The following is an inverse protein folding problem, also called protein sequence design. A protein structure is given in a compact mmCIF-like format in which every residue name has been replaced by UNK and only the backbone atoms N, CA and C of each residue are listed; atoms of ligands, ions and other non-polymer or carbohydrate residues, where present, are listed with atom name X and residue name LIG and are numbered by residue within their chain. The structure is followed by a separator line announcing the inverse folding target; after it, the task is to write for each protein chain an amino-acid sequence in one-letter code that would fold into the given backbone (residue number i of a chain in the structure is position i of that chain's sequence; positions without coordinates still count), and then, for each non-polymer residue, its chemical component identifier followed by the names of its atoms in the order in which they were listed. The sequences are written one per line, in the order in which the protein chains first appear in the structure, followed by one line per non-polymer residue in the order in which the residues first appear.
data_IF_001583210661
#
_entry.id   IF_001583210661
#
_cell.length_a   1.000
_cell.length_b   1.000
_cell.length_c   1.000
_cell.angle_alpha   90.00
_cell.angle_beta   90.00
_cell.angle_gamma   90.00
#
_symmetry.space_group_name_H-M   'P 1'
#
loop_
_entity.id
_entity.type
_entity.pdbx_description
1 polymer ?
#
# COMPACT_ATOMS: atom_id res chain seq x y z
N UNK A 1 -0.32 -9.72 8.06
CA UNK A 1 1.17 -9.21 8.22
C UNK A 1 1.43 -8.73 6.46
N UNK A 2 1.92 -7.71 5.71
CA UNK A 2 2.14 -7.64 4.53
C UNK A 2 3.46 -6.63 4.50
N UNK A 3 4.36 -5.90 5.31
CA UNK A 3 5.05 -5.10 4.91
C UNK A 3 5.90 -5.33 5.60
N UNK A 4 6.40 -4.60 7.26
CA UNK A 4 7.73 -4.61 7.99
C UNK A 4 7.44 -5.78 8.44
N UNK A 5 6.93 -6.24 8.58
CA UNK A 5 6.22 -7.76 9.46
C UNK A 5 6.81 -8.76 8.43
N UNK A 6 6.45 -8.75 7.59
CA UNK A 6 7.17 -10.04 6.30
C UNK A 6 9.01 -9.28 5.76
N UNK A 7 9.38 -8.38 6.24
CA UNK A 7 10.69 -8.09 5.85
C UNK A 7 11.00 -8.87 6.98
N UNK A 8 10.91 -8.70 8.08
CA UNK A 8 11.56 -8.82 9.56
C UNK A 8 12.07 -10.84 9.45
N UNK A 9 10.53 -11.14 9.14
CA UNK A 9 10.69 -12.78 8.60
C UNK A 9 11.56 -13.10 7.75
N UNK A 10 12.01 -12.20 6.98
CA UNK A 10 12.99 -12.63 5.89
C UNK A 10 14.19 -12.14 5.96
N UNK A 11 14.51 -10.93 7.19
CA UNK A 11 15.81 -10.83 7.41
C UNK A 11 15.91 -9.83 6.58
N UNK A 12 15.07 -9.02 6.01
CA UNK A 12 15.48 -7.87 4.97
C UNK A 12 14.48 -6.33 5.69
N UNK A 13 14.82 -6.62 7.21
CA UNK A 13 13.81 -5.07 7.33
C UNK A 13 15.24 -3.98 7.78
N UNK A 14 16.17 -4.11 7.54
CA UNK A 14 17.14 -3.35 7.69
C UNK A 14 17.16 -2.56 6.13
N UNK A 15 16.62 -3.02 4.86
CA UNK A 15 16.41 -2.69 3.60
C UNK A 15 15.13 -2.23 3.21
N UNK A 16 14.29 -2.96 3.07
CA UNK A 16 12.90 -2.73 3.32
C UNK A 16 11.24 -2.77 4.38
N UNK A 17 10.44 -2.82 3.54
CA UNK A 17 9.13 -2.52 4.44
C UNK A 17 8.77 -1.57 5.35
N UNK A 18 9.57 -0.49 5.65
CA UNK A 18 9.05 0.86 6.19
C UNK A 18 10.10 2.06 5.21
N UNK A 19 9.44 3.24 5.70
CA UNK A 19 10.19 5.00 4.88
C UNK A 19 11.24 5.18 5.88
N UNK A 20 11.57 4.57 6.46
CA UNK A 20 12.76 5.05 7.16
C UNK A 20 14.12 5.31 6.57
N UNK A 21 14.98 6.62 6.42
CA UNK A 21 15.58 7.03 6.01
C UNK A 21 16.99 6.19 5.54
N UNK A 22 17.63 5.99 4.73
CA UNK A 22 18.78 4.84 4.35
C UNK A 22 17.90 3.31 3.78
N UNK A 23 17.08 3.17 3.94
CA UNK A 23 16.29 2.15 3.29
C UNK A 23 15.80 2.03 1.59
N UNK A 24 15.62 0.61 1.12
CA UNK A 24 15.41 1.06 -0.25
C UNK A 24 14.17 1.77 -0.55
N UNK A 25 13.78 2.28 -1.42
CA UNK A 25 12.10 2.84 -1.72
C UNK A 25 11.21 1.99 -2.73
N UNK A 26 10.81 1.12 -2.12
CA UNK A 26 10.49 0.07 -2.70
C UNK A 26 8.72 0.45 -1.85
N UNK A 27 7.90 0.64 -2.60
CA UNK A 27 6.79 1.14 -2.20
C UNK A 27 5.10 0.94 -3.36
N UNK A 28 4.34 0.94 -3.19
CA UNK A 28 3.03 0.74 -3.74
C UNK A 28 2.20 2.32 -3.04
N UNK A 29 1.42 3.26 -4.11
CA UNK A 29 0.68 4.37 -4.10
C UNK A 29 -0.67 3.46 -4.74
N UNK A 30 -1.63 3.85 -3.08
CA UNK A 30 -2.66 3.08 -3.30
C UNK A 30 -4.07 4.28 -3.53
N UNK A 31 -5.03 4.35 -4.29
CA UNK A 31 -6.16 4.86 -4.55
C UNK A 31 -7.30 3.73 -3.68
N UNK A 32 -7.66 4.84 -2.74
CA UNK A 32 -8.75 4.41 -1.78
C UNK A 32 -10.18 4.75 -2.60
N UNK A 33 -10.47 5.58 -3.71
CA UNK A 33 -11.71 5.47 -4.06
C UNK A 33 -11.75 4.44 -5.79
N UNK A 34 -10.47 3.56 -6.24
CA UNK A 34 -10.60 2.97 -7.03
C UNK A 34 -11.88 2.23 -7.81
N UNK A 35 -12.58 2.11 -6.90
CA UNK A 35 -14.10 1.19 -7.48
C UNK A 35 -15.37 2.16 -7.00
N UNK A 36 -16.29 2.12 -7.48
CA UNK A 36 -17.78 3.13 -6.84
C UNK A 36 -17.98 2.96 -5.22
N UNK A 37 -17.98 1.47 -4.91
CA UNK A 37 -17.66 0.36 -4.09
C UNK A 37 -16.80 0.84 -2.94
N UNK A 38 -15.87 0.79 -2.83
CA UNK A 38 -14.68 1.34 -2.40
C UNK A 38 -14.58 3.04 -2.08
N UNK A 39 -14.86 3.74 -2.99
CA UNK A 39 -15.17 5.35 -2.91
C UNK A 39 -16.41 5.40 -1.61
N UNK A 40 -17.58 5.08 -1.63
CA UNK A 40 -18.58 4.85 -0.82
C UNK A 40 -18.50 3.98 0.25
N UNK A 41 -17.45 3.05 0.77
CA UNK A 41 -17.06 2.45 1.99
C UNK A 41 -16.27 3.60 2.97
N UNK A 42 -15.70 3.80 1.62
CA UNK A 42 -13.97 5.18 2.42
C UNK A 42 -14.82 6.00 3.18
N UNK A 43 -15.62 6.57 2.16
CA UNK A 43 -16.52 8.01 2.53
C UNK A 43 -16.99 7.55 4.11
N UNK A 44 -17.16 6.61 4.59
CA UNK A 44 -17.78 6.42 6.05
C UNK A 44 -16.55 5.87 7.33
N UNK A 45 -15.40 5.61 6.87
CA UNK A 45 -14.25 5.49 7.90
C UNK A 45 -13.96 7.08 8.05
N UNK A 46 -13.70 6.65 9.21
CA UNK A 46 -13.29 7.77 10.33
C UNK A 46 -11.66 7.80 10.76
N UNK A 47 -11.08 6.49 10.63
CA UNK A 47 -10.20 5.91 11.35
C UNK A 47 -9.54 5.36 10.23
N UNK A 48 -8.15 5.56 10.56
CA UNK A 48 -6.98 4.92 9.24
C UNK A 48 -7.10 3.75 9.28
N UNK A 49 -7.56 3.07 10.70
CA UNK A 49 -7.63 1.11 10.81
C UNK A 49 -9.00 0.85 10.07
N UNK A 50 -10.16 1.74 10.26
CA UNK A 50 -11.07 1.66 9.03
C UNK A 50 -11.10 1.80 7.42
N UNK A 51 -10.06 2.74 7.16
CA UNK A 51 -9.67 2.72 5.87
C UNK A 51 -8.86 1.57 5.39
N UNK A 52 -7.94 1.00 6.24
CA UNK A 52 -6.88 -0.19 5.80
C UNK A 52 -7.76 -1.28 5.87
N UNK A 53 -9.19 -1.80 6.45
CA UNK A 53 -9.47 -2.28 7.07
C UNK A 53 -10.36 -2.42 5.54
N UNK A 54 -10.93 -1.71 5.13
CA UNK A 54 -11.92 -1.47 4.29
C UNK A 54 -10.83 -1.96 2.45
N UNK A 55 -9.67 -1.40 2.41
CA UNK A 55 -8.73 -2.02 1.89
C UNK A 55 -8.81 -3.13 1.64
N UNK A 56 -7.94 -3.85 2.98
CA UNK A 56 -8.13 -5.49 3.00
C UNK A 56 -9.20 -5.86 2.20
N UNK A 57 -10.57 -5.81 2.43
CA UNK A 57 -11.55 -6.60 2.12
C UNK A 57 -11.78 -6.95 0.52
N UNK A 58 -12.09 -5.14 0.27
CA UNK A 58 -12.16 -4.64 -0.75
C UNK A 58 -11.39 -4.26 -2.26
N UNK A 59 -10.29 -4.10 -1.50
CA UNK A 59 -9.27 -3.66 -2.12
C UNK A 59 -8.82 -4.75 -3.50
N UNK A 60 -8.59 -4.12 -4.66
CA UNK A 60 -7.70 -5.39 -5.74
C UNK A 60 -7.15 -4.72 -6.19
N UNK A 61 -6.53 -5.19 -8.00
CA UNK A 61 -5.38 -4.76 -8.35
C UNK A 61 -5.70 -3.21 -8.69
N UNK A 62 -6.74 -2.82 -9.09
CA UNK A 62 -7.45 -1.38 -9.45
C UNK A 62 -7.33 -0.47 -8.28
N UNK A 63 -6.68 -0.67 -7.29
CA UNK A 63 -6.22 -0.13 -5.94
C UNK A 63 -5.28 0.53 -5.99
N UNK A 64 -3.98 -0.11 -6.73
CA UNK A 64 -2.45 -0.16 -6.71
C UNK A 64 -2.77 0.93 -7.85
N UNK A 65 -2.23 2.43 -7.87
CA UNK A 65 -1.89 3.37 -8.45
C UNK A 65 -0.52 3.19 -8.85
N UNK A 66 0.12 3.20 -8.91
CA UNK A 66 1.37 2.75 -9.12
C UNK A 66 2.12 2.49 -7.97
N UNK A 67 3.19 1.59 -8.69
CA UNK A 67 4.67 1.14 -7.74
C UNK A 67 5.61 1.08 -8.19
N UNK A 68 6.83 1.55 -7.15
CA UNK A 68 7.77 1.83 -6.91
C UNK A 68 9.06 1.27 -6.60
N UNK A 69 9.98 0.27 -7.37
CA UNK A 69 11.13 -0.16 -6.91
C UNK A 69 12.11 0.57 -7.16
N UNK A 70 13.37 0.28 -6.15
CA UNK A 70 14.16 0.75 -5.89
C UNK A 70 14.29 2.67 -6.35
N UNK A 71 13.24 3.09 -5.68
CA UNK A 71 12.76 4.24 -6.27
C UNK A 71 12.27 4.67 -7.74
N UNK A 72 12.45 3.86 -8.60
CA UNK A 72 12.20 3.79 -10.18
C UNK A 72 10.87 3.64 -10.05
N UNK A 73 9.94 4.11 -10.94
CA UNK A 73 8.21 4.18 -11.04
C UNK A 73 8.60 2.76 -12.13
N UNK A 74 8.02 1.36 -11.67
CA UNK A 74 7.82 0.23 -12.36
C UNK A 74 6.55 0.22 -12.92
N UNK A 75 5.24 0.44 -12.10
CA UNK A 75 4.41 0.01 -12.83
C UNK A 75 3.56 1.70 -12.40
N UNK A 76 2.83 1.98 -13.64
CA UNK A 76 2.10 3.30 -13.19
C UNK A 76 0.49 3.41 -13.72
N UNK A 77 -0.93 3.02 -13.28
CA UNK A 77 -1.77 2.90 -13.71
C UNK A 77 -2.60 4.19 -14.06
N UNK A 78 -2.73 4.22 -15.51
CA UNK A 78 -3.29 5.48 -16.22
C UNK A 78 -4.65 5.86 -16.09
#
# INVERSE_FOLDING_TARGET
MATLGNAKSLQLDDKIGSFQAGREADFAVLDYDATPLMSLKQSKCKTLDEKLFAMIILGDDRAVKATYVAGECAHEKH
#
